data_IF_816833199724
#
_entry.id   IF_816833199724
#
_cell.length_a   1.000
_cell.length_b   1.000
_cell.length_c   1.000
_cell.angle_alpha   90.00
_cell.angle_beta   90.00
_cell.angle_gamma   90.00
#
_symmetry.space_group_name_H-M   'P 1'
#
loop_
_entity.id
_entity.type
_entity.pdbx_description
1 polymer ?
#
# COMPACT_ATOMS: atom_id res chain seq x y z
N UNK A 1 -3.14 -8.47 10.74
CA UNK A 1 -2.64 -8.40 9.94
C UNK A 1 -1.14 -8.44 9.60
N UNK A 2 -0.09 -9.29 8.40
CA UNK A 2 1.00 -9.80 8.39
C UNK A 2 1.39 -8.88 7.28
N UNK A 3 2.64 -7.96 7.04
CA UNK A 3 3.53 -7.78 5.99
C UNK A 3 4.06 -8.35 5.48
N UNK A 4 4.27 -8.47 4.29
CA UNK A 4 5.64 -9.73 3.89
C UNK A 4 6.00 -8.52 2.59
N UNK A 5 7.87 -8.77 1.74
CA UNK A 5 8.18 -8.46 0.97
C UNK A 5 9.41 -9.25 0.24
N UNK A 6 9.45 -8.79 -0.94
CA UNK A 6 10.72 -9.20 -1.66
C UNK A 6 12.05 -8.24 -1.24
N UNK A 7 13.25 -8.03 -0.41
CA UNK A 7 14.19 -7.43 0.08
C UNK A 7 14.64 -6.42 -1.37
N UNK A 8 15.00 -7.24 -2.25
CA UNK A 8 15.57 -6.56 -3.49
C UNK A 8 14.29 -6.06 -4.04
N UNK A 9 13.49 -5.87 -4.07
CA UNK A 9 12.37 -4.82 -4.36
C UNK A 9 11.98 -3.87 -3.68
N UNK A 10 12.43 -3.99 -2.35
CA UNK A 10 12.34 -3.29 -1.68
C UNK A 10 13.34 -1.76 -1.91
N UNK A 11 14.25 -2.39 -2.33
CA UNK A 11 15.90 -1.78 -2.03
C UNK A 11 15.64 -1.21 -3.54
N UNK A 12 15.25 -1.49 -4.89
CA UNK A 12 15.00 -1.07 -5.61
C UNK A 12 13.88 0.18 -5.97
N UNK A 13 12.72 -0.75 -4.81
CA UNK A 13 11.52 0.60 -4.90
C UNK A 13 11.97 2.43 -4.12
N UNK A 14 12.87 1.89 -3.03
CA UNK A 14 13.46 3.25 -2.32
C UNK A 14 14.06 3.24 -3.74
N UNK A 15 15.26 3.47 -4.27
CA UNK A 15 16.02 4.06 -5.09
C UNK A 15 15.01 4.50 -5.85
N UNK A 16 14.14 4.16 -7.00
CA UNK A 16 12.88 5.22 -8.02
C UNK A 16 12.40 5.60 -7.40
N UNK A 17 11.49 5.26 -5.99
CA UNK A 17 10.89 6.18 -5.75
C UNK A 17 10.54 7.19 -4.39
N UNK A 18 11.75 6.37 -4.16
CA UNK A 18 12.02 7.12 -2.54
C UNK A 18 11.61 6.88 -1.25
N UNK A 19 10.97 5.56 -1.52
CA UNK A 19 10.08 5.41 -0.42
C UNK A 19 10.17 3.65 0.13
N UNK A 20 10.42 3.58 1.17
CA UNK A 20 11.00 1.84 1.67
C UNK A 20 9.51 1.19 1.84
N UNK A 21 9.35 -0.20 1.76
CA UNK A 21 8.65 -0.68 2.06
C UNK A 21 8.06 -0.63 3.58
N UNK A 22 9.01 -0.46 4.81
CA UNK A 22 9.00 -0.02 5.81
C UNK A 22 8.04 1.29 6.18
N UNK A 23 8.40 2.05 5.14
CA UNK A 23 7.70 3.56 5.43
C UNK A 23 6.01 3.30 4.51
N UNK A 24 6.17 2.48 3.91
CA UNK A 24 5.00 1.79 3.11
C UNK A 24 3.88 1.64 3.75
N UNK A 25 4.20 0.95 5.16
CA UNK A 25 3.56 -0.27 5.71
C UNK A 25 2.60 0.57 7.01
N UNK A 26 3.14 1.83 6.73
CA UNK A 26 2.76 3.07 8.29
C UNK A 26 1.36 3.72 7.24
N UNK A 27 0.74 3.61 5.54
CA UNK A 27 0.00 4.04 5.41
C UNK A 27 -1.57 3.11 5.80
N UNK A 28 -1.05 1.76 5.98
CA UNK A 28 -2.30 1.10 6.14
C UNK A 28 -2.80 1.37 8.01
N UNK A 29 -1.91 2.07 8.73
CA UNK A 29 -2.17 2.42 9.78
C UNK A 29 -2.99 3.61 9.80
N UNK A 30 -2.80 4.35 8.55
CA UNK A 30 -3.89 5.71 8.76
C UNK A 30 -5.33 5.28 8.67
N UNK A 31 -5.92 5.63 9.75
CA UNK A 31 -7.45 5.63 10.21
C UNK A 31 -8.00 6.16 8.56
N UNK A 32 -7.57 6.62 7.89
CA UNK A 32 -8.32 7.64 6.72
C UNK A 32 -8.24 6.58 5.10
N UNK A 33 -7.40 5.51 5.02
CA UNK A 33 -6.82 4.81 4.45
C UNK A 33 -7.75 4.24 3.31
N UNK A 34 -7.63 4.44 1.92
CA UNK A 34 -8.51 4.18 1.02
C UNK A 34 -8.26 2.13 0.19
N UNK A 35 -8.52 1.13 0.59
CA UNK A 35 -8.17 0.16 -0.39
C UNK A 35 -9.28 0.11 -1.74
N UNK A 36 -8.65 -0.32 -2.69
CA UNK A 36 -9.49 -0.11 -3.91
C UNK A 36 -8.38 -1.78 -4.23
N UNK A 37 -9.63 -3.00 -4.79
CA UNK A 37 -9.64 -4.68 -5.13
C UNK A 37 -9.82 -4.19 -6.25
N UNK A 38 -8.69 -5.10 -7.13
CA UNK A 38 -8.90 -4.76 -9.12
C UNK A 38 -9.05 -5.93 -9.47
N UNK A 39 -7.98 -6.85 -8.69
CA UNK A 39 -8.35 -8.17 -9.69
C UNK A 39 -8.11 -9.67 -8.52
N UNK A 40 -8.80 -10.52 -8.55
CA UNK A 40 -8.17 -11.94 -7.64
C UNK A 40 -8.19 -12.98 -8.76
N UNK A 41 -6.64 -13.68 -8.34
CA UNK A 41 -6.27 -14.43 -8.78
C UNK A 41 -5.86 -15.69 -7.32
N UNK A 42 -6.08 -16.82 -7.95
CA UNK A 42 -5.71 -18.04 -7.25
C UNK A 42 -5.65 -17.53 -5.55
N UNK A 43 -7.00 -17.06 -5.18
CA UNK A 43 -7.10 -16.74 -3.74
C UNK A 43 -6.15 -15.41 -3.34
N UNK A 44 -5.41 -14.73 -4.50
CA UNK A 44 -5.05 -13.45 -3.90
C UNK A 44 -5.52 -12.26 -4.74
N UNK A 45 -5.87 -11.08 -3.87
CA UNK A 45 -6.72 -10.03 -4.16
C UNK A 45 -5.39 -8.94 -4.47
N UNK A 46 -5.76 -8.60 -5.78
CA UNK A 46 -4.45 -7.53 -5.96
C UNK A 46 -5.41 -6.02 -5.56
N UNK A 47 -4.21 -5.32 -4.31
CA UNK A 47 -5.15 -4.27 -4.10
C UNK A 47 -4.14 -2.63 -4.44
N UNK A 48 -5.05 -1.77 -4.27
CA UNK A 48 -4.21 -0.57 -4.02
C UNK A 48 -4.88 0.43 -3.18
N UNK A 49 -3.42 0.77 -1.82
CA UNK A 49 -4.02 1.16 -0.86
C UNK A 49 -3.29 2.61 -0.83
N UNK A 50 -4.35 3.52 -0.52
CA UNK A 50 -4.06 5.04 -0.63
C UNK A 50 -3.91 5.25 0.82
N UNK A 51 -2.50 6.02 1.38
CA UNK A 51 -2.93 6.70 2.87
C UNK A 51 -1.65 7.25 2.86
N UNK A 52 -1.71 7.66 4.25
CA UNK A 52 -1.08 8.70 4.38
C UNK A 52 0.17 8.40 5.60
N UNK A 53 1.53 8.20 5.30
CA UNK A 53 2.45 7.98 6.00
C UNK A 53 3.56 9.17 7.15
N UNK A 54 4.51 9.24 7.71
CA UNK A 54 4.98 10.31 9.03
C UNK A 54 4.99 11.13 8.21
N UNK A 55 5.28 11.55 7.33
CA UNK A 55 5.63 13.41 7.08
C UNK A 55 4.43 13.55 6.14
N UNK A 56 3.29 13.33 6.40
CA UNK A 56 1.79 13.70 5.96
C UNK A 56 1.93 13.47 4.82
N UNK A 57 2.98 12.70 3.92
CA UNK A 57 2.98 12.01 2.48
C UNK A 57 2.06 11.27 1.90
N UNK A 58 1.08 11.50 1.02
CA UNK A 58 0.27 10.59 0.72
C UNK A 58 1.05 9.58 -0.47
N UNK A 59 0.75 8.34 0.06
CA UNK A 59 1.14 7.15 -0.73
C UNK A 59 0.46 6.38 -1.51
N UNK A 60 0.71 5.55 -2.73
CA UNK A 60 -0.13 4.60 -2.96
C UNK A 60 1.38 3.17 -3.13
N UNK A 61 0.06 1.97 -2.24
CA UNK A 61 1.05 1.15 -2.14
C UNK A 61 0.22 -0.39 -2.83
N UNK A 62 0.85 -0.51 -3.92
CA UNK A 62 0.29 -1.96 -4.63
C UNK A 62 0.72 -2.97 -3.79
N UNK A 63 -0.19 -4.08 -3.72
CA UNK A 63 -0.15 -5.07 -3.24
C UNK A 63 -1.15 -6.42 -3.16
N UNK A 64 -0.79 -7.07 -2.81
CA UNK A 64 -1.67 -8.53 -2.81
C UNK A 64 -2.51 -8.93 -1.24
N UNK A 65 -3.38 -9.15 -1.34
CA UNK A 65 -3.63 -10.03 -0.27
C UNK A 65 -4.45 -11.56 0.23
N UNK A 66 -3.95 -12.16 0.96
CA UNK A 66 -4.57 -13.27 1.03
C UNK A 66 -4.73 -13.73 2.31
N UNK A 67 -5.74 -14.52 2.98
CA UNK A 67 -5.96 -14.99 4.11
C UNK A 67 -4.80 -16.43 4.28
N UNK A 68 -4.49 -16.45 5.93
CA UNK A 68 -3.52 -17.63 5.70
C UNK A 68 -3.56 -17.97 7.28
N UNK A 69 -4.44 -19.12 7.57
CA UNK A 69 -5.01 -19.25 9.07
C UNK A 69 -5.47 -18.35 9.64
N UNK A 70 -6.58 -17.73 9.12
CA UNK A 70 -7.05 -16.62 9.94
C UNK A 70 -6.62 -15.33 10.16
N UNK A 71 -5.09 -15.46 9.27
CA UNK A 71 -4.55 -13.91 9.38
C UNK A 71 -4.04 -13.48 8.14
N UNK A 72 -4.39 -12.24 7.94
CA UNK A 72 -4.32 -11.90 7.02
C UNK A 72 -2.88 -11.10 6.40
N UNK A 73 -2.33 -11.42 5.04
CA UNK A 73 -0.72 -11.50 4.74
C UNK A 73 -1.30 -10.17 3.36
N UNK A 74 -0.37 -9.09 3.65
CA UNK A 74 -0.47 -8.36 2.70
C UNK A 74 0.92 -8.63 2.08
N UNK A 75 1.17 -8.73 0.94
CA UNK A 75 2.37 -8.86 0.25
C UNK A 75 2.57 -7.13 -0.72
N UNK A 76 3.78 -6.46 -0.15
CA UNK A 76 4.07 -5.10 -0.67
C UNK A 76 4.62 -5.62 -2.12
N UNK A 77 4.29 -4.76 -2.93
CA UNK A 77 5.09 -5.00 -4.46
C UNK A 77 5.75 -3.69 -4.75
N UNK A 78 4.94 -2.13 -4.94
CA UNK A 78 5.44 -1.40 -5.10
C UNK A 78 5.12 -0.32 -4.13
N UNK A 79 5.52 0.62 -3.80
CA UNK A 79 4.79 2.08 -3.39
C UNK A 79 5.73 3.32 -4.03
N UNK A 80 4.61 4.26 -4.11
CA UNK A 80 5.28 5.47 -4.80
C UNK A 80 4.30 6.62 -4.06
N UNK A 81 4.54 7.81 -4.37
CA UNK A 81 3.77 9.03 -3.91
C UNK A 81 2.77 9.03 -4.60
N UNK A 82 1.31 9.31 -3.94
CA UNK A 82 0.07 9.55 -4.57
C UNK A 82 0.47 10.60 -5.58
N UNK A 83 -0.55 10.30 -7.07
CA UNK A 83 -0.36 11.88 -8.09
C UNK A 83 -1.43 12.30 -7.03
N UNK A 84 -2.03 13.37 -8.24
CA UNK A 84 -2.79 14.85 -7.54
C UNK A 84 -3.98 14.10 -8.02
N UNK A 85 -4.41 13.22 -9.02
CA UNK A 85 -5.29 12.73 -8.90
C UNK A 85 -6.24 11.34 -7.37
N UNK A 86 -4.82 11.02 -7.33
CA UNK A 86 -5.17 10.02 -6.08
C UNK A 86 -5.33 10.75 -4.92
N UNK A 87 -4.72 11.68 -4.87
CA UNK A 87 -4.92 12.46 -3.48
C UNK A 87 -5.74 13.14 -3.65
N UNK A 88 -6.52 13.76 -4.19
CA UNK A 88 -7.91 14.08 -4.22
C UNK A 88 -8.74 12.82 -3.60
N UNK A 89 -8.67 11.87 -4.44
CA UNK A 89 -9.64 11.08 -4.00
C UNK A 89 -9.68 10.48 -2.66
N UNK A 90 -8.20 10.41 -2.25
CA UNK A 90 -8.07 9.96 -0.27
C UNK A 90 -8.81 11.34 0.05
N UNK A 91 -8.70 12.49 -0.12
CA UNK A 91 -9.23 13.71 0.43
C UNK A 91 -10.65 13.61 0.43
N UNK A 92 -11.66 12.83 -0.54
CA UNK A 92 -12.26 13.17 -0.90
C UNK A 92 -13.23 12.41 0.12
N UNK A 93 -12.85 11.10 0.59
CA UNK A 93 -12.99 9.83 0.82
C UNK A 93 -13.23 10.78 2.89
N UNK A 94 -12.40 11.48 3.27
CA UNK A 94 -12.40 11.81 4.71
C UNK A 94 -13.36 13.08 4.93
N UNK A 95 -14.30 13.04 3.88
CA UNK A 95 -15.22 14.40 4.38
C UNK A 95 -16.15 13.75 5.43
#
# INVERSE_FOLDING_TARGET
>A
MRFEWNDVKNRKNLRKHGISFDLAVEAFSDPFCLTISDTEDAGEQRCWTIGRVETLTVVLVVHTTRDDDDEEIVRIISARRATRKERRIYEEVDD
#
